data_IF_331397219764
#
_entry.id   IF_331397219764
#
_cell.length_a   1.000
_cell.length_b   1.000
_cell.length_c   1.000
_cell.angle_alpha   90.00
_cell.angle_beta   90.00
_cell.angle_gamma   90.00
#
_symmetry.space_group_name_H-M   'P 1'
#
loop_
_entity.id
_entity.type
_entity.pdbx_description
1 polymer ?
#
# COMPACT_ATOMS: atom_id res chain seq x y z
N UNK A 1 -41.41 -33.03 25.33
CA UNK A 1 -42.17 -31.95 26.67
C UNK A 1 -42.00 -30.75 26.21
N UNK A 2 -43.41 -30.37 26.16
CA UNK A 2 -44.22 -29.85 27.11
C UNK A 2 -43.78 -28.56 27.96
N UNK A 3 -44.26 -26.87 27.91
CA UNK A 3 -45.64 -26.50 27.28
C UNK A 3 -45.67 -25.62 27.72
N UNK A 4 -46.55 -24.08 27.36
CA UNK A 4 -47.10 -23.35 27.85
C UNK A 4 -46.38 -21.56 27.69
N UNK A 5 -47.08 -20.64 27.68
CA UNK A 5 -48.18 -20.13 27.42
C UNK A 5 -47.70 -19.00 27.69
N UNK A 6 -48.15 -17.62 26.59
CA UNK A 6 -48.93 -16.44 26.89
C UNK A 6 -49.63 -15.51 25.77
N UNK A 7 -50.91 -16.01 25.86
CA UNK A 7 -52.12 -14.45 25.56
C UNK A 7 -51.94 -13.16 27.08
N UNK A 8 -52.25 -12.59 26.46
CA UNK A 8 -53.35 -11.40 26.22
C UNK A 8 -52.59 -9.79 26.11
N UNK A 9 -53.33 -9.02 25.52
CA UNK A 9 -54.94 -8.72 24.83
C UNK A 9 -55.17 -7.72 23.71
N UNK A 10 -55.33 -7.58 22.73
CA UNK A 10 -56.50 -6.68 21.88
C UNK A 10 -56.38 -5.30 22.34
N UNK A 11 -56.47 -4.31 21.51
CA UNK A 11 -57.41 -2.79 21.33
C UNK A 11 -57.39 -2.57 20.29
N UNK A 12 -58.82 -2.73 19.76
CA UNK A 12 -59.78 -2.39 18.32
C UNK A 12 -60.34 -1.35 18.72
N UNK A 13 -60.25 0.17 17.85
CA UNK A 13 -61.00 1.57 17.25
C UNK A 13 -61.47 1.30 15.89
N UNK A 14 -62.80 1.50 15.63
CA UNK A 14 -63.76 1.60 14.23
C UNK A 14 -63.22 2.96 14.37
N UNK A 15 -63.13 3.13 12.89
CA UNK A 15 -63.53 4.64 12.46
C UNK A 15 -63.84 4.19 11.00
N UNK A 16 -65.85 4.97 10.81
CA UNK A 16 -66.28 4.55 9.57
C UNK A 16 -66.29 5.26 8.20
N UNK A 17 -66.66 4.70 6.96
CA UNK A 17 -66.07 5.07 5.39
C UNK A 17 -67.14 6.53 5.62
N UNK A 18 -66.26 6.98 4.35
CA UNK A 18 -67.43 7.97 3.63
C UNK A 18 -66.88 7.68 1.85
N UNK A 19 -67.95 7.00 1.24
CA UNK A 19 -67.67 6.97 -0.16
C UNK A 19 -68.22 8.14 -0.82
N UNK A 20 -67.36 8.44 -1.53
CA UNK A 20 -67.55 9.58 -2.63
C UNK A 20 -66.95 8.86 -4.14
N UNK A 21 -68.64 9.36 -5.00
CA UNK A 21 -68.19 8.56 -6.26
C UNK A 21 -68.27 9.83 -7.57
N UNK A 22 -67.12 9.78 -8.26
CA UNK A 22 -67.02 11.05 -9.18
C UNK A 22 -66.73 9.85 -10.59
N UNK A 23 -67.25 10.38 -12.12
CA UNK A 23 -66.84 9.90 -13.18
C UNK A 23 -65.55 9.78 -13.82
N UNK A 24 -64.88 9.21 -15.27
CA UNK A 24 -63.66 8.95 -15.04
C UNK A 24 -63.66 10.20 -16.63
N UNK A 25 -62.62 11.10 -16.72
CA UNK A 25 -61.67 11.24 -17.76
C UNK A 25 -60.77 12.43 -17.17
N UNK A 26 -59.92 13.13 -17.89
CA UNK A 26 -58.74 12.40 -19.42
C UNK A 26 -57.21 12.41 -19.19
N UNK A 27 -56.98 11.73 -20.15
CA UNK A 27 -55.25 12.11 -20.22
C UNK A 27 -54.67 13.16 -20.40
N UNK A 28 -53.71 13.54 -18.95
CA UNK A 28 -52.72 14.83 -19.18
C UNK A 28 -51.02 14.44 -19.79
N UNK A 29 -50.86 14.67 -20.50
CA UNK A 29 -49.37 14.94 -20.80
C UNK A 29 -48.94 16.17 -20.26
N UNK A 30 -48.05 16.26 -19.41
CA UNK A 30 -47.06 16.79 -19.45
C UNK A 30 -46.46 17.31 -18.10
N UNK A 31 -45.31 17.49 -17.78
CA UNK A 31 -44.19 18.21 -18.81
C UNK A 31 -42.73 17.40 -18.86
N UNK A 32 -42.21 17.86 -19.98
CA UNK A 32 -41.01 17.45 -20.43
C UNK A 32 -40.42 19.07 -19.50
N UNK A 33 -40.08 19.06 -18.37
CA UNK A 33 -39.13 20.23 -18.10
C UNK A 33 -38.17 19.69 -16.85
N UNK A 34 -37.29 19.58 -16.78
CA UNK A 34 -35.93 20.09 -18.06
C UNK A 34 -34.98 19.77 -17.79
N UNK A 35 -34.09 19.88 -18.69
CA UNK A 35 -32.55 19.93 -18.26
C UNK A 35 -32.10 20.35 -17.45
N UNK A 36 -31.57 20.13 -16.79
CA UNK A 36 -30.99 21.12 -15.40
C UNK A 36 -29.65 20.66 -15.80
N UNK A 37 -29.52 21.71 -16.85
CA UNK A 37 -27.61 21.74 -17.09
C UNK A 37 -27.18 22.85 -15.47
N UNK A 38 -27.36 21.81 -14.50
CA UNK A 38 -26.47 22.23 -13.59
C UNK A 38 -24.80 21.60 -13.33
N UNK A 39 -24.09 22.75 -14.35
CA UNK A 39 -22.69 22.59 -14.42
C UNK A 39 -22.49 22.32 -13.19
N UNK A 40 -21.72 20.98 -13.38
CA UNK A 40 -20.84 20.50 -12.10
C UNK A 40 -19.98 21.17 -11.39
N UNK A 41 -19.97 21.61 -10.60
CA UNK A 41 -19.57 23.21 -10.20
C UNK A 41 -17.94 22.69 -10.11
N UNK A 42 -16.79 23.35 -10.71
CA UNK A 42 -15.54 22.90 -11.11
C UNK A 42 -14.61 22.78 -10.27
N UNK A 43 -14.63 22.12 -8.90
CA UNK A 43 -13.68 21.61 -7.64
C UNK A 43 -12.33 21.98 -8.04
N UNK A 44 -12.03 23.18 -7.48
CA UNK A 44 -10.15 23.59 -7.85
C UNK A 44 -9.53 22.85 -6.68
N UNK A 45 -8.22 22.36 -7.57
CA UNK A 45 -7.13 21.82 -6.47
C UNK A 45 -6.18 23.12 -6.58
N UNK A 46 -4.99 23.38 -5.22
CA UNK A 46 -4.67 24.57 -5.25
C UNK A 46 -3.12 24.63 -4.87
N UNK A 47 -1.79 25.01 -5.42
CA UNK A 47 -0.63 24.93 -4.62
C UNK A 47 -0.25 26.40 -4.92
N UNK A 48 1.03 26.54 -3.95
CA UNK A 48 1.49 27.82 -4.13
C UNK A 48 2.91 27.69 -3.87
N UNK A 49 3.91 28.54 -4.25
CA UNK A 49 5.45 28.28 -4.15
C UNK A 49 5.65 29.78 -4.65
N UNK A 50 6.78 30.70 -3.83
CA UNK A 50 7.26 32.05 -3.54
C UNK A 50 6.21 32.75 -3.71
N UNK A 51 5.71 33.18 -5.16
CA UNK A 51 4.95 34.43 -5.51
C UNK A 51 3.98 34.04 -6.30
N UNK A 52 3.98 32.67 -6.26
CA UNK A 52 3.04 31.94 -7.30
C UNK A 52 2.01 30.98 -6.83
N UNK A 53 0.80 31.55 -6.87
CA UNK A 53 -0.56 30.37 -6.91
C UNK A 53 -1.14 30.42 -8.23
N UNK A 54 -1.25 28.82 -7.58
CA UNK A 54 -1.33 28.10 -9.20
C UNK A 54 -2.97 27.27 -8.56
N UNK A 55 -4.09 27.18 -9.78
CA UNK A 55 -5.37 26.06 -9.54
C UNK A 55 -5.33 25.52 -10.70
N UNK A 56 -5.80 24.19 -10.46
CA UNK A 56 -6.46 23.64 -11.63
C UNK A 56 -7.89 23.35 -11.17
N UNK A 57 -8.62 22.73 -12.20
CA UNK A 57 -9.82 22.71 -12.58
C UNK A 57 -9.54 20.95 -12.50
N UNK A 58 -10.37 20.57 -11.43
CA UNK A 58 -10.27 19.16 -10.50
C UNK A 58 -10.18 18.12 -11.99
N UNK A 59 -11.62 18.37 -12.47
CA UNK A 59 -12.02 17.61 -13.82
C UNK A 59 -11.88 18.36 -14.87
N UNK A 60 -11.28 17.56 -16.03
CA UNK A 60 -11.10 17.27 -17.38
C UNK A 60 -11.81 17.51 -18.23
N UNK A 61 -12.26 18.16 -19.05
CA UNK A 61 -12.63 17.94 -20.00
C UNK A 61 -12.37 17.18 -21.42
N UNK A 62 -13.46 16.06 -22.59
CA UNK A 62 -12.56 15.89 -23.61
C UNK A 62 -13.48 16.81 -24.49
N UNK A 63 -12.37 17.07 -25.49
CA UNK A 63 -12.84 18.15 -26.57
C UNK A 63 -12.02 17.16 -28.05
N UNK A 64 -12.59 17.46 -28.93
CA UNK A 64 -12.06 17.12 -30.24
C UNK A 64 -11.21 17.98 -31.14
N UNK A 65 -10.08 17.69 -31.25
CA UNK A 65 -9.07 18.79 -31.85
C UNK A 65 -8.32 18.20 -33.14
N UNK A 66 -8.56 18.80 -34.34
CA UNK A 66 -7.55 18.36 -35.53
C UNK A 66 -8.38 16.58 -35.93
N UNK A 67 -9.15 16.70 -35.29
CA UNK A 67 -9.76 15.41 -35.97
C UNK A 67 -9.66 13.95 -34.55
N UNK A 68 -8.71 14.74 -33.82
CA UNK A 68 -8.51 13.86 -32.88
C UNK A 68 -9.30 13.81 -31.37
N UNK A 69 -9.49 13.39 -30.73
CA UNK A 69 -9.91 13.44 -29.23
C UNK A 69 -8.71 13.62 -28.19
N UNK A 70 -9.09 14.59 -27.92
CA UNK A 70 -8.14 15.12 -26.47
C UNK A 70 -9.25 15.32 -24.89
N UNK A 71 -7.74 15.43 -23.88
CA UNK A 71 -8.54 15.53 -22.79
C UNK A 71 -7.95 16.85 -22.59
N UNK A 72 -8.77 17.46 -22.25
CA UNK A 72 -8.28 19.14 -22.00
C UNK A 72 -8.23 19.43 -20.36
N UNK A 73 -7.13 19.90 -20.03
CA UNK A 73 -6.95 20.23 -18.42
C UNK A 73 -6.56 21.61 -18.47
N UNK A 74 -7.65 22.22 -17.30
CA UNK A 74 -7.61 24.06 -17.24
C UNK A 74 -6.99 24.25 -15.99
N UNK A 75 -5.96 25.66 -16.39
CA UNK A 75 -5.02 25.87 -14.84
C UNK A 75 -5.58 27.62 -14.52
N UNK A 76 -5.45 28.10 -13.86
CA UNK A 76 -5.33 29.91 -13.73
C UNK A 76 -4.31 29.83 -12.28
N UNK A 77 -3.23 30.75 -12.75
CA UNK A 77 -2.60 31.32 -12.48
C UNK A 77 -2.82 32.93 -11.42
N UNK A 78 -1.96 33.40 -10.37
CA UNK A 78 -2.35 34.48 -10.32
C UNK A 78 -1.16 35.89 -10.64
N UNK A 79 -0.35 35.00 -11.42
CA UNK A 79 0.48 36.00 -12.37
C UNK A 79 0.49 35.75 -13.36
N UNK A 80 0.78 37.08 -14.36
CA UNK A 80 0.47 36.70 -15.78
C UNK A 80 1.96 35.90 -16.42
N UNK A 81 1.53 34.70 -17.19
CA UNK A 81 1.85 33.77 -17.92
C UNK A 81 2.72 33.98 -19.10
N UNK A 82 4.31 34.40 -19.00
CA UNK A 82 4.94 33.87 -20.16
C UNK A 82 4.95 33.08 -21.10
N UNK A 83 4.98 31.65 -20.37
CA UNK A 83 5.17 30.97 -21.48
C UNK A 83 5.11 29.37 -20.37
N UNK A 84 3.86 27.94 -21.27
CA UNK A 84 3.99 27.60 -20.47
C UNK A 84 4.07 25.74 -21.38
N UNK A 85 4.99 24.82 -20.70
CA UNK A 85 4.87 24.02 -21.28
C UNK A 85 4.61 22.19 -20.84
N UNK A 86 4.52 21.50 -21.46
CA UNK A 86 4.11 20.23 -20.51
C UNK A 86 4.98 18.67 -20.61
N UNK A 87 5.34 18.53 -20.05
CA UNK A 87 6.46 17.33 -20.01
C UNK A 87 6.36 16.03 -19.01
N UNK A 88 6.95 15.08 -19.47
CA UNK A 88 7.13 14.28 -18.53
C UNK A 88 8.83 13.88 -18.31
N UNK A 89 9.34 12.97 -17.54
CA UNK A 89 10.80 12.48 -17.11
C UNK A 89 11.17 12.52 -18.80
N UNK A 90 12.43 12.99 -19.42
CA UNK A 90 12.87 12.72 -20.06
C UNK A 90 12.24 13.23 -22.10
N UNK A 91 10.63 13.34 -21.79
CA UNK A 91 10.10 14.29 -23.12
C UNK A 91 8.98 14.81 -22.97
N UNK A 92 9.06 15.46 -24.02
CA UNK A 92 7.60 16.85 -23.97
C UNK A 92 6.20 16.03 -24.34
N UNK A 93 5.32 15.97 -23.72
CA UNK A 93 4.13 15.26 -23.28
C UNK A 93 3.03 16.70 -23.40
N UNK A 94 1.68 15.89 -24.16
CA UNK A 94 0.73 16.81 -24.28
C UNK A 94 1.00 18.33 -24.95
N UNK A 95 0.35 18.78 -25.02
CA UNK A 95 -0.08 20.12 -25.76
C UNK A 95 -0.09 21.36 -24.68
N UNK A 96 0.72 22.34 -24.43
CA UNK A 96 0.03 23.29 -23.37
C UNK A 96 0.21 24.74 -24.09
N UNK A 97 -0.96 25.22 -23.94
CA UNK A 97 -1.51 26.36 -24.66
C UNK A 97 -1.70 27.89 -23.31
N UNK A 98 -0.97 28.89 -23.30
CA UNK A 98 -2.08 29.89 -22.78
C UNK A 98 -3.06 30.48 -23.34
N UNK A 99 -4.37 30.35 -22.81
CA UNK A 99 -5.71 30.39 -23.24
C UNK A 99 -5.84 32.43 -22.77
N UNK A 100 -5.27 32.71 -21.77
CA UNK A 100 -5.35 33.88 -21.28
C UNK A 100 -4.54 34.74 -19.99
N UNK A 101 -4.14 35.89 -20.13
CA UNK A 101 -2.97 36.46 -19.25
C UNK A 101 -2.29 35.72 -18.34
N UNK A 102 -3.59 34.70 -17.68
CA UNK A 102 -3.28 34.09 -16.09
C UNK A 102 -4.36 32.60 -16.37
N UNK A 103 -4.66 32.31 -17.42
CA UNK A 103 -4.77 30.66 -18.03
C UNK A 103 -4.32 30.47 -18.66
N UNK A 104 -3.60 28.85 -18.74
CA UNK A 104 -3.46 28.20 -19.47
C UNK A 104 -4.50 26.62 -19.63
N UNK A 105 -4.23 25.70 -20.87
CA UNK A 105 -4.73 24.63 -20.42
C UNK A 105 -3.70 23.25 -21.35
N UNK A 106 -3.85 22.42 -20.65
CA UNK A 106 -3.17 21.02 -21.25
C UNK A 106 -4.11 20.67 -22.43
N UNK A 107 -4.03 20.24 -23.27
CA UNK A 107 -4.23 18.73 -23.76
C UNK A 107 -3.38 17.45 -23.98
N UNK A 108 -4.21 16.47 -23.74
CA UNK A 108 -3.74 15.17 -24.07
C UNK A 108 -4.39 14.15 -25.00
N UNK A 109 -3.53 13.57 -25.65
CA UNK A 109 -4.25 12.68 -26.27
C UNK A 109 -4.74 11.45 -26.27
N UNK A 110 -5.57 11.44 -26.40
CA UNK A 110 -6.81 9.53 -25.74
C UNK A 110 -5.59 8.31 -26.06
N UNK A 111 -5.21 8.53 -26.75
CA UNK A 111 -4.14 7.21 -26.97
C UNK A 111 -3.28 7.54 -25.99
N UNK A 112 -1.68 7.68 -26.70
CA UNK A 112 -0.59 7.25 -25.37
C UNK A 112 -0.65 7.81 -24.66
N UNK A 113 -0.54 8.78 -24.34
CA UNK A 113 -0.68 10.04 -23.70
C UNK A 113 -1.01 9.75 -22.43
N UNK A 114 -2.64 10.11 -22.82
CA UNK A 114 -3.99 9.50 -21.61
C UNK A 114 -3.28 8.13 -20.75
N UNK A 115 -3.02 7.42 -21.29
CA UNK A 115 -2.70 6.33 -21.21
C UNK A 115 -1.88 6.25 -19.85
N UNK A 116 -0.34 7.06 -20.17
CA UNK A 116 0.41 7.27 -19.23
C UNK A 116 0.17 8.11 -18.20
N UNK A 117 -0.36 8.54 -18.62
CA UNK A 117 -0.93 9.97 -17.00
C UNK A 117 -1.68 8.82 -16.05
N UNK A 118 -2.87 8.89 -16.61
CA UNK A 118 -3.59 8.25 -15.74
C UNK A 118 -2.89 6.53 -15.12
N UNK A 119 -2.15 5.81 -15.61
CA UNK A 119 -1.86 4.94 -15.16
C UNK A 119 -0.41 5.25 -14.36
N UNK A 120 -0.55 6.38 -13.67
CA UNK A 120 0.09 6.97 -12.62
C UNK A 120 1.53 7.19 -12.70
N UNK A 121 1.76 7.74 -14.43
CA UNK A 121 2.91 8.88 -14.59
C UNK A 121 2.68 10.32 -14.03
N UNK A 122 3.52 11.32 -13.12
CA UNK A 122 2.30 12.43 -13.73
C UNK A 122 3.58 12.94 -14.61
N UNK A 123 2.33 14.11 -14.35
CA UNK A 123 2.91 15.00 -15.72
C UNK A 123 3.67 16.57 -14.91
N UNK A 124 4.43 17.11 -15.29
CA UNK A 124 5.09 18.05 -15.20
C UNK A 124 4.49 19.43 -16.24
N UNK A 125 4.44 20.69 -15.68
CA UNK A 125 4.19 21.79 -16.13
C UNK A 125 5.22 22.44 -15.90
N UNK A 126 6.40 22.94 -16.86
CA UNK A 126 6.77 24.34 -16.75
C UNK A 126 6.28 25.86 -17.03
N UNK A 127 5.83 26.68 -15.76
CA UNK A 127 5.52 27.47 -16.02
C UNK A 127 6.20 28.69 -15.78
N UNK A 128 6.50 29.69 -16.63
CA UNK A 128 7.11 30.97 -16.28
C UNK A 128 6.13 32.09 -16.24
N UNK A 129 6.68 33.25 -15.63
CA UNK A 129 5.86 34.56 -15.01
C UNK A 129 6.71 35.68 -15.57
N UNK A 130 5.38 36.70 -16.15
CA UNK A 130 6.57 37.89 -16.40
C UNK A 130 5.89 39.24 -15.16
N UNK A 131 5.06 38.75 -14.52
CA UNK A 131 4.92 40.15 -13.70
C UNK A 131 5.33 39.55 -11.94
N UNK A 132 6.03 40.85 -11.31
CA UNK A 132 6.95 40.86 -10.14
C UNK A 132 8.31 40.53 -10.83
N UNK A 133 8.83 39.58 -9.76
CA UNK A 133 10.30 39.27 -10.29
C UNK A 133 9.87 37.88 -10.75
N UNK A 134 10.73 38.24 -12.21
CA UNK A 134 10.36 36.68 -13.22
C UNK A 134 11.08 35.35 -13.03
N UNK A 135 10.79 34.45 -12.92
CA UNK A 135 10.85 33.05 -12.29
C UNK A 135 9.71 32.05 -12.63
N UNK A 136 10.65 31.02 -13.46
CA UNK A 136 10.30 29.97 -13.65
C UNK A 136 9.80 28.46 -12.52
N UNK A 137 8.43 28.23 -12.53
CA UNK A 137 8.29 27.06 -11.55
C UNK A 137 8.10 26.07 -12.47
N UNK A 138 7.93 24.73 -11.64
CA UNK A 138 7.71 23.75 -12.07
C UNK A 138 6.28 22.88 -11.54
N UNK A 139 5.09 22.71 -12.12
CA UNK A 139 4.28 21.85 -11.48
C UNK A 139 4.16 20.99 -11.66
N UNK A 140 4.35 19.56 -10.46
CA UNK A 140 3.93 18.53 -10.89
C UNK A 140 2.11 18.08 -10.74
N UNK A 141 1.51 17.34 -11.49
CA UNK A 141 -0.07 17.11 -11.36
C UNK A 141 -0.20 15.68 -11.74
N UNK A 142 -0.72 14.82 -11.09
CA UNK A 142 -1.10 14.08 -11.00
C UNK A 142 -2.47 13.49 -11.79
N UNK A 143 -3.33 12.55 -12.19
CA UNK A 143 -4.57 12.51 -13.37
C UNK A 143 -4.76 11.18 -12.67
N UNK A 144 -6.14 10.64 -12.49
CA UNK A 144 -6.64 9.05 -12.06
C UNK A 144 -8.29 9.21 -12.79
N UNK A 145 -8.66 8.54 -13.30
CA UNK A 145 -10.09 8.10 -12.99
C UNK A 145 -10.97 8.48 -11.78
N UNK A 146 -12.03 8.85 -11.79
CA UNK A 146 -12.48 9.00 -10.47
C UNK A 146 -14.44 9.13 -10.60
N UNK A 147 -14.98 8.15 -10.12
CA UNK A 147 -16.54 8.70 -9.53
C UNK A 147 -16.72 9.51 -9.27
N UNK A 148 -17.61 10.07 -9.47
CA UNK A 148 -18.58 11.32 -9.19
C UNK A 148 -19.87 11.59 -9.82
N UNK A 149 -20.80 12.46 -9.12
CA UNK A 149 -22.75 12.54 -9.61
C UNK A 149 -23.05 11.76 -9.14
N UNK A 150 -23.07 10.35 -7.65
CA UNK A 150 -23.54 9.52 -7.26
C UNK A 150 -24.68 9.66 -7.24
N UNK A 151 -25.79 9.21 -7.57
CA UNK A 151 -27.20 9.40 -7.63
C UNK A 151 -27.98 8.22 -7.31
N UNK A 152 -29.11 7.59 -6.50
CA UNK A 152 -29.76 6.55 -6.51
C UNK A 152 -29.71 6.20 -4.92
N UNK A 153 -29.63 4.26 -5.19
CA UNK A 153 -30.00 3.60 -3.69
C UNK A 153 -28.41 4.07 -2.62
N UNK A 154 -28.82 4.11 -1.64
CA UNK A 154 -27.57 3.85 -0.29
C UNK A 154 -27.20 2.90 -0.02
N UNK A 155 -28.03 1.74 0.01
CA UNK A 155 -27.53 0.49 -0.42
C UNK A 155 -26.79 -0.42 -0.50
N UNK A 156 -26.06 0.17 -1.53
CA UNK A 156 -24.24 -0.05 -1.92
C UNK A 156 -23.66 1.41 -2.19
N UNK A 157 -22.06 0.95 -2.28
CA UNK A 157 -21.26 1.68 -1.89
C UNK A 157 -20.44 2.09 -3.22
N UNK A 158 -20.57 2.68 -4.25
CA UNK A 158 -19.73 2.81 -5.57
C UNK A 158 -18.07 3.94 -4.50
N UNK A 159 -16.91 3.16 -4.85
CA UNK A 159 -15.97 3.68 -4.14
C UNK A 159 -15.77 4.79 -4.99
N UNK A 160 -14.87 6.26 -4.68
CA UNK A 160 -14.62 7.42 -5.74
C UNK A 160 -13.13 6.83 -6.62
N UNK A 161 -12.48 5.92 -6.55
CA UNK A 161 -11.53 5.49 -6.89
C UNK A 161 -11.97 4.67 -8.03
N UNK A 162 -10.80 4.44 -8.87
CA UNK A 162 -10.17 4.16 -10.31
C UNK A 162 -8.76 4.03 -10.34
N UNK A 163 -8.20 2.89 -9.89
CA UNK A 163 -6.71 3.56 -9.79
C UNK A 163 -6.09 2.22 -10.55
N UNK A 164 -5.20 1.97 -10.89
CA UNK A 164 -4.27 1.53 -11.82
C UNK A 164 -3.40 0.67 -11.48
N UNK A 165 -3.68 -0.87 -11.11
CA UNK A 165 -2.45 -1.97 -10.79
C UNK A 165 -2.05 -2.47 -12.25
N UNK A 166 -1.04 -3.40 -11.80
CA UNK A 166 -0.08 -4.49 -12.72
C UNK A 166 -0.87 -5.53 -12.94
N UNK A 167 -1.40 -6.12 -13.81
CA UNK A 167 -2.14 -7.41 -14.14
C UNK A 167 -0.92 -7.80 -15.42
N UNK A 168 -0.88 -9.02 -15.06
CA UNK A 168 0.33 -9.75 -16.22
C UNK A 168 -0.84 -10.40 -16.94
N UNK A 169 -1.06 -9.60 -18.30
CA UNK A 169 -1.77 -9.93 -19.37
C UNK A 169 -1.63 -9.30 -20.60
N UNK A 170 -0.67 -10.42 -21.15
CA UNK A 170 -0.27 -10.28 -22.65
C UNK A 170 0.79 -8.92 -22.94
N UNK A 171 0.24 -8.65 -24.05
CA UNK A 171 0.85 -7.04 -24.32
C UNK A 171 0.32 -5.65 -23.26
N UNK A 172 -1.01 -6.30 -22.48
CA UNK A 172 -1.71 -4.96 -21.87
C UNK A 172 -1.61 -5.30 -20.63
N UNK A 173 -0.62 -4.81 -19.37
CA UNK A 173 0.05 -5.03 -18.27
C UNK A 173 -0.71 -3.89 -16.96
N UNK A 174 -2.03 -2.99 -17.50
CA UNK A 174 -2.45 -2.00 -16.76
C UNK A 174 -3.81 -2.73 -16.93
N UNK A 175 -4.35 -2.79 -15.56
CA UNK A 175 -5.63 -2.58 -15.41
C UNK A 175 -6.23 -1.14 -14.63
N UNK A 176 -7.54 -0.71 -14.96
CA UNK A 176 -7.74 0.41 -14.18
C UNK A 176 -8.92 -0.07 -13.35
N UNK A 177 -8.95 -0.14 -12.18
CA UNK A 177 -9.47 -1.24 -10.86
C UNK A 177 -10.40 0.25 -9.96
N UNK A 178 -11.67 0.12 -10.15
CA UNK A 178 -12.78 0.58 -9.53
C UNK A 178 -13.83 -0.79 -7.96
N UNK A 179 -13.85 -0.26 -7.27
CA UNK A 179 -15.08 -0.98 -6.15
C UNK A 179 -16.20 -0.47 -5.74
N UNK A 180 -17.33 -1.58 -5.59
CA UNK A 180 -18.24 -1.67 -4.93
C UNK A 180 -18.50 -2.17 -4.05
N UNK A 181 -18.83 -1.89 -2.73
CA UNK A 181 -19.06 -2.67 -1.74
C UNK A 181 -21.11 -2.72 -0.95
N UNK A 182 -21.16 -3.52 -0.59
CA UNK A 182 -22.57 -3.35 -0.08
C UNK A 182 -23.06 -4.82 0.67
N UNK A 183 -24.19 -4.80 0.86
CA UNK A 183 -24.50 -6.18 1.31
C UNK A 183 -25.23 -6.83 -0.20
N UNK A 184 -24.33 -7.13 -1.09
CA UNK A 184 -25.04 -7.55 -2.28
C UNK A 184 -24.49 -8.93 -2.78
N UNK A 185 -25.85 -9.40 -2.86
CA UNK A 185 -25.22 -10.91 -3.60
C UNK A 185 -25.07 -11.14 -5.29
N UNK A 186 -25.36 -9.63 -5.89
CA UNK A 186 -25.07 -9.78 -7.17
C UNK A 186 -24.63 -8.52 -7.27
N UNK A 187 -23.69 -8.31 -8.72
CA UNK A 187 -23.45 -6.73 -9.19
C UNK A 187 -23.56 -7.06 -11.06
N UNK A 188 -24.49 -5.89 -11.50
CA UNK A 188 -24.04 -5.51 -13.09
C UNK A 188 -23.96 -4.36 -13.51
N UNK A 189 -22.80 -3.95 -13.85
CA UNK A 189 -22.82 -2.22 -14.35
C UNK A 189 -23.33 -2.40 -16.04
N UNK A 190 -24.03 -1.08 -16.49
CA UNK A 190 -23.94 -0.96 -17.76
C UNK A 190 -24.02 0.00 -17.85
N UNK A 191 -23.72 0.91 -19.14
CA UNK A 191 -23.14 1.71 -19.94
C UNK A 191 -23.28 2.01 -21.47
N UNK A 192 -23.49 3.17 -21.97
CA UNK A 192 -23.14 3.19 -23.45
C UNK A 192 -21.99 2.35 -24.08
N UNK A 193 -21.29 2.92 -23.79
CA UNK A 193 -19.20 2.32 -24.23
C UNK A 193 -19.11 2.07 -22.47
N UNK A 194 -17.46 1.20 -22.54
CA UNK A 194 -16.48 1.10 -21.51
C UNK A 194 -17.35 0.17 -20.17
N UNK A 195 -18.31 -0.67 -20.82
CA UNK A 195 -18.87 -1.36 -19.60
C UNK A 195 -17.12 -2.37 -18.78
N UNK A 196 -17.26 -1.90 -17.41
CA UNK A 196 -16.32 -2.87 -16.71
C UNK A 196 -16.62 -4.50 -16.61
N UNK A 197 -15.38 -4.96 -16.95
CA UNK A 197 -15.27 -6.68 -16.01
C UNK A 197 -15.60 -6.43 -14.90
N UNK A 198 -16.70 -6.89 -14.27
CA UNK A 198 -17.13 -6.79 -13.09
C UNK A 198 -17.16 -8.29 -12.65
N UNK A 199 -16.61 -8.68 -10.96
CA UNK A 199 -15.61 -9.61 -10.40
C UNK A 199 -16.23 -9.45 -8.81
N UNK A 200 -16.40 -10.87 -7.98
CA UNK A 200 -16.69 -10.42 -6.89
C UNK A 200 -15.46 -10.73 -6.26
N UNK A 201 -14.73 -10.02 -5.53
CA UNK A 201 -13.48 -9.81 -4.88
C UNK A 201 -13.44 -9.92 -3.03
N UNK A 202 -14.83 -10.10 -2.35
CA UNK A 202 -15.30 -10.48 -0.79
C UNK A 202 -16.59 -11.16 -1.17
N UNK A 203 -17.44 -11.58 0.05
CA UNK A 203 -18.62 -11.86 0.53
C UNK A 203 -19.66 -10.39 0.09
N UNK A 204 -19.16 -9.31 0.38
CA UNK A 204 -19.73 -8.06 0.01
C UNK A 204 -19.43 -6.82 -0.47
N UNK A 205 -17.86 -7.60 -1.79
CA UNK A 205 -17.95 -6.99 -2.25
C UNK A 205 -17.31 -6.84 -3.81
N UNK A 206 -17.53 -6.14 -4.45
CA UNK A 206 -17.27 -5.90 -6.20
C UNK A 206 -15.99 -5.53 -6.57
N UNK A 207 -15.11 -6.18 -7.50
CA UNK A 207 -13.70 -5.13 -8.33
C UNK A 207 -14.52 -4.99 -9.62
N UNK A 208 -14.13 -4.04 -9.97
CA UNK A 208 -14.61 -3.13 -11.47
C UNK A 208 -13.25 -2.73 -12.33
N UNK A 209 -13.30 -3.92 -13.27
CA UNK A 209 -12.00 -4.25 -13.63
C UNK A 209 -11.94 -3.49 -15.58
N UNK A 210 -11.42 -2.37 -16.45
CA UNK A 210 -11.25 -2.27 -17.16
C UNK A 210 -9.77 -2.31 -17.60
N UNK A 211 -9.96 -2.51 -19.25
CA UNK A 211 -8.26 -2.05 -19.87
C UNK A 211 -8.51 -1.02 -20.18
N UNK A 212 -7.41 -0.31 -21.06
CA UNK A 212 -7.20 0.94 -21.33
C UNK A 212 -8.28 1.47 -22.12
N UNK A 213 -8.56 0.82 -23.26
CA UNK A 213 -9.58 0.96 -24.29
C UNK A 213 -10.75 1.41 -23.32
N UNK A 214 -11.44 0.19 -22.81
CA UNK A 214 -12.34 0.61 -22.33
C UNK A 214 -12.90 1.59 -21.21
N UNK A 215 -11.43 1.98 -20.33
CA UNK A 215 -11.67 3.02 -19.05
C UNK A 215 -11.78 4.82 -20.03
N UNK A 216 -11.27 4.95 -21.41
CA UNK A 216 -11.41 5.94 -21.74
C UNK A 216 -12.50 6.03 -22.54
N UNK A 217 -13.15 5.26 -22.83
CA UNK A 217 -14.76 5.31 -23.50
C UNK A 217 -15.28 5.56 -22.37
N UNK A 218 -15.38 5.10 -21.31
CA UNK A 218 -16.10 5.25 -19.88
C UNK A 218 -16.49 6.36 -18.97
N UNK A 219 -14.92 7.04 -19.23
CA UNK A 219 -14.52 8.53 -19.12
C UNK A 219 -15.20 9.83 -19.41
N UNK A 220 -15.84 9.21 -20.83
CA UNK A 220 -16.89 10.56 -21.25
C UNK A 220 -17.59 10.01 -22.86
N UNK A 221 -19.08 9.92 -22.50
CA UNK A 221 -19.44 9.23 -23.74
C UNK A 221 -20.90 9.91 -23.63
N UNK A 222 -20.53 11.59 -23.99
CA UNK A 222 -21.41 12.22 -23.92
C UNK A 222 -22.85 12.39 -23.07
N UNK A 223 -22.77 12.32 -22.10
CA UNK A 223 -23.48 12.55 -20.62
C UNK A 223 -24.31 11.39 -19.96
N UNK A 224 -24.44 10.02 -20.48
CA UNK A 224 -25.37 9.23 -19.99
C UNK A 224 -24.16 8.52 -18.67
N UNK A 225 -24.99 8.39 -17.44
CA UNK A 225 -23.95 7.97 -16.15
C UNK A 225 -23.79 6.36 -15.78
N UNK A 226 -22.78 5.78 -16.06
CA UNK A 226 -23.05 4.23 -15.22
C UNK A 226 -23.80 3.92 -14.37
N UNK A 227 -24.56 2.87 -14.81
CA UNK A 227 -25.56 2.31 -14.02
C UNK A 227 -25.25 1.04 -13.39
N UNK A 228 -25.19 1.18 -12.28
CA UNK A 228 -24.82 0.04 -11.10
C UNK A 228 -26.11 -0.57 -10.50
N UNK A 229 -26.65 -2.19 -11.04
CA UNK A 229 -27.86 -2.64 -10.23
C UNK A 229 -26.97 -3.71 -9.49
N UNK A 230 -27.55 -3.93 -8.54
CA UNK A 230 -27.25 -4.91 -7.41
C UNK A 230 -28.74 -5.88 -6.68
N UNK A 231 -28.41 -7.19 -6.75
CA UNK A 231 -29.65 -7.95 -5.67
C UNK A 231 -28.93 -7.59 -4.28
N UNK A 232 -29.71 -7.33 -3.63
CA UNK A 232 -29.51 -7.33 -1.60
C UNK A 232 -29.80 -8.31 -1.12
N UNK A 233 -29.95 -8.66 -0.24
CA UNK A 233 -30.50 -9.69 1.02
C UNK A 233 -31.57 -9.47 0.83
N UNK A 234 -32.44 -10.51 0.36
CA UNK A 234 -34.38 -10.37 0.54
C UNK A 234 -35.06 -10.47 -0.32
N UNK A 235 -33.70 -10.19 -1.48
CA UNK A 235 -34.70 -9.90 -2.96
C UNK A 235 -34.97 -8.56 -3.71
N UNK A 236 -34.31 -7.51 -2.67
CA UNK A 236 -34.31 -6.05 -3.44
C UNK A 236 -33.60 -5.60 -4.35
N UNK A 237 -34.12 -5.01 -5.19
CA UNK A 237 -32.77 -4.55 -6.45
C UNK A 237 -32.75 -3.03 -5.84
N UNK A 238 -31.71 -3.10 -5.65
CA UNK A 238 -30.83 -1.58 -5.38
C UNK A 238 -30.01 -0.91 -6.87
N UNK A 239 -30.38 0.52 -6.94
CA UNK A 239 -29.72 0.55 -8.33
C UNK A 239 -29.33 1.57 -8.36
N UNK A 240 -27.82 2.17 -8.58
CA UNK A 240 -27.09 3.60 -8.21
C UNK A 240 -26.68 4.16 -9.68
N UNK A 241 -26.40 5.52 -9.83
CA UNK A 241 -25.91 5.95 -11.01
C UNK A 241 -24.49 6.43 -10.56
N UNK A 242 -23.67 6.60 -11.35
CA UNK A 242 -22.43 7.18 -11.22
C UNK A 242 -21.24 7.60 -12.60
N UNK A 243 -20.91 8.77 -12.54
CA UNK A 243 -20.15 9.28 -14.01
C UNK A 243 -18.67 8.65 -13.61
N UNK A 244 -17.87 8.49 -14.24
CA UNK A 244 -16.22 8.33 -14.40
C UNK A 244 -15.24 9.63 -15.43
N UNK A 245 -14.79 10.13 -14.79
CA UNK A 245 -14.04 11.50 -15.25
C UNK A 245 -12.53 11.59 -15.16
N UNK A 246 -11.69 11.64 -16.04
CA UNK A 246 -10.43 11.98 -15.40
C UNK A 246 -10.53 12.92 -14.39
N UNK A 247 -9.49 12.99 -13.18
CA UNK A 247 -10.13 13.88 -12.05
C UNK A 247 -7.86 14.36 -11.51
N UNK A 248 -8.08 15.50 -12.03
CA UNK A 248 -6.47 15.78 -11.62
C UNK A 248 -6.50 15.38 -9.91
N UNK A 249 -6.03 14.80 -9.12
CA UNK A 249 -6.14 14.31 -7.71
C UNK A 249 -5.00 14.98 -6.94
N UNK A 250 -3.87 15.56 -7.48
CA UNK A 250 -2.42 15.76 -6.86
C UNK A 250 -2.21 17.17 -7.45
N UNK A 251 -1.61 18.11 -7.24
CA UNK A 251 -0.80 19.61 -7.63
C UNK A 251 0.07 19.95 -6.34
N UNK A 252 1.50 20.07 -6.96
CA UNK A 252 2.36 20.27 -6.24
C UNK A 252 3.02 21.28 -7.54
N UNK A 253 4.20 22.43 -6.33
CA UNK A 253 4.64 23.19 -7.48
C UNK A 253 5.84 23.68 -6.53
N UNK A 254 7.01 24.22 -7.65
CA UNK A 254 8.36 24.00 -6.91
C UNK A 254 9.38 25.06 -7.78
N UNK A 255 10.16 25.88 -7.34
CA UNK A 255 11.33 26.72 -8.16
C UNK A 255 12.32 26.03 -8.57
N UNK A 256 12.09 24.66 -7.66
CA UNK A 256 13.76 24.16 -7.88
C UNK A 256 13.74 22.51 -8.99
N UNK A 257 14.83 22.27 -9.25
CA UNK A 257 14.55 21.12 -10.15
C UNK A 257 13.69 20.57 -9.75
N UNK A 258 12.89 19.89 -10.48
CA UNK A 258 11.84 18.94 -10.43
C UNK A 258 12.38 17.46 -10.23
N UNK A 259 13.23 17.16 -10.83
CA UNK A 259 13.70 15.73 -10.49
C UNK A 259 14.54 15.53 -9.57
N UNK A 260 15.21 16.82 -8.89
CA UNK A 260 16.36 16.62 -7.50
C UNK A 260 14.22 16.60 -6.08
N UNK A 261 13.29 17.22 -6.50
CA UNK A 261 12.57 17.60 -5.63
C UNK A 261 11.16 16.51 -6.11
N UNK A 262 11.36 16.01 -6.87
CA UNK A 262 10.04 14.69 -7.11
C UNK A 262 10.82 13.53 -7.69
N UNK A 263 12.19 12.92 -7.28
CA UNK A 263 13.35 12.11 -7.73
C UNK A 263 12.08 11.03 -8.58
N UNK A 264 12.32 10.52 -9.05
CA UNK A 264 11.72 8.97 -10.15
C UNK A 264 12.24 7.93 -9.31
N UNK A 265 11.41 7.48 -8.37
CA UNK A 265 11.30 6.49 -7.55
C UNK A 265 11.92 5.17 -8.16
N UNK A 266 13.26 4.30 -7.71
CA UNK A 266 13.26 3.20 -7.98
C UNK A 266 12.77 1.90 -7.78
N UNK A 267 13.18 1.21 -8.02
CA UNK A 267 12.30 -0.57 -7.53
C UNK A 267 12.23 0.13 -6.14
N UNK A 268 11.23 -0.34 -5.15
CA UNK A 268 11.61 -0.51 -4.10
C UNK A 268 11.21 -1.63 -2.98
N UNK A 269 12.17 -1.88 -2.59
CA UNK A 269 12.91 -3.04 -1.86
C UNK A 269 11.00 -3.47 -1.06
N UNK A 270 9.81 -3.44 -0.70
CA UNK A 270 9.20 -4.05 -0.56
C UNK A 270 8.36 -4.49 -1.11
N UNK A 271 8.17 -4.15 -2.23
CA UNK A 271 7.24 -4.37 -3.69
C UNK A 271 8.21 -4.92 -4.26
N UNK A 272 9.81 -5.12 -4.40
CA UNK A 272 10.52 -6.27 -5.14
C UNK A 272 9.88 -7.63 -4.48
N UNK A 273 10.31 -7.51 -3.07
CA UNK A 273 9.99 -8.88 -2.33
C UNK A 273 8.26 -9.75 -2.50
N UNK A 274 7.07 -8.41 -2.26
CA UNK A 274 5.69 -8.83 -2.74
C UNK A 274 5.91 -9.58 -3.70
N UNK A 275 6.38 -9.13 -5.13
CA UNK A 275 6.17 -9.32 -6.36
C UNK A 275 7.03 -11.19 -5.92
N UNK A 276 8.40 -11.65 -5.60
CA UNK A 276 8.55 -12.46 -5.43
C UNK A 276 8.16 -13.53 -4.57
N UNK A 277 7.18 -13.16 -3.58
CA UNK A 277 6.55 -13.22 -2.40
C UNK A 277 5.31 -14.20 -3.25
N UNK A 278 4.65 -13.92 -4.16
CA UNK A 278 3.85 -14.47 -5.07
C UNK A 278 3.65 -15.79 -5.53
N UNK A 279 2.78 -16.54 -5.44
CA UNK A 279 2.70 -18.19 -5.87
C UNK A 279 3.02 -17.93 -7.23
N UNK A 280 3.56 -19.31 -7.61
CA UNK A 280 3.98 -19.80 -9.12
C UNK A 280 2.34 -18.85 -9.94
N UNK A 281 2.06 -18.58 -11.10
CA UNK A 281 0.95 -18.23 -11.75
C UNK A 281 0.18 -17.40 -11.17
N UNK A 282 0.90 -16.51 -10.66
CA UNK A 282 -0.23 -14.98 -9.96
C UNK A 282 -0.37 -14.63 -11.32
N UNK A 283 -1.24 -13.44 -11.47
CA UNK A 283 -1.39 -12.60 -12.59
C UNK A 283 -1.63 -11.37 -12.65
N UNK A 284 -2.34 -10.83 -11.04
CA UNK A 284 -2.79 -10.06 -10.62
C UNK A 284 -1.87 -9.25 -9.61
N UNK A 285 -1.02 -8.38 -9.27
CA UNK A 285 -0.34 -7.88 -8.59
C UNK A 285 -0.38 -7.02 -7.68
N UNK A 286 -1.61 -6.36 -7.57
CA UNK A 286 -2.15 -5.14 -7.29
C UNK A 286 -1.96 -5.33 -5.21
N UNK A 287 -1.93 -6.67 -4.98
CA UNK A 287 -1.61 -6.60 -3.24
C UNK A 287 -0.16 -5.83 -3.18
N UNK A 288 0.48 -5.49 -4.64
CA UNK A 288 1.88 -5.38 -4.20
C UNK A 288 2.69 -3.82 -4.48
N UNK A 289 1.56 -3.03 -4.96
CA UNK A 289 1.65 -1.46 -4.99
C UNK A 289 0.42 -0.90 -6.31
N UNK A 290 0.80 -0.01 -6.53
CA UNK A 290 0.56 0.10 -7.89
C UNK A 290 0.71 -0.53 -8.87
N UNK A 291 0.28 0.00 -10.20
CA UNK A 291 0.48 -0.41 -11.89
C UNK A 291 2.12 0.17 -12.09
N UNK A 292 2.13 1.70 -11.01
CA UNK A 292 4.14 1.95 -11.65
C UNK A 292 5.18 1.60 -10.62
N UNK A 293 4.56 1.12 -9.53
CA UNK A 293 5.24 0.90 -8.55
C UNK A 293 6.17 -0.72 -9.18
N UNK A 294 5.12 -1.64 -9.52
CA UNK A 294 5.28 -2.86 -9.56
C UNK A 294 5.79 -3.12 -11.02
N UNK A 295 5.34 -1.99 -12.12
CA UNK A 295 6.23 -1.73 -13.61
C UNK A 295 7.58 -1.71 -13.40
N UNK A 296 7.88 -0.74 -12.08
CA UNK A 296 9.50 -0.76 -12.04
C UNK A 296 10.43 -1.94 -11.25
N UNK A 297 9.78 -2.60 -10.86
CA UNK A 297 9.85 -3.91 -9.93
C UNK A 297 9.92 -5.10 -10.53
N UNK A 298 9.55 -5.02 -12.10
CA UNK A 298 9.39 -6.09 -12.65
C UNK A 298 10.17 -6.84 -13.72
N UNK A 299 11.66 -6.04 -14.13
CA UNK A 299 12.79 -6.37 -14.81
C UNK A 299 13.69 -6.36 -14.12
N UNK A 300 13.68 -6.47 -12.43
CA UNK A 300 14.97 -6.30 -11.33
C UNK A 300 15.28 -7.72 -11.21
N UNK A 301 16.00 -7.74 -11.56
CA UNK A 301 17.05 -9.34 -11.32
C UNK A 301 17.42 -9.18 -9.62
N UNK A 302 18.16 -8.41 -9.47
CA UNK A 302 18.64 -7.74 -8.07
C UNK A 302 18.07 -6.68 -7.61
N UNK A 303 17.85 -6.26 -6.61
CA UNK A 303 17.12 -5.01 -6.23
C UNK A 303 18.15 -4.20 -5.32
N UNK A 304 19.40 -5.27 -5.19
CA UNK A 304 20.32 -4.10 -4.41
C UNK A 304 21.28 -3.98 -4.87
N UNK A 305 21.20 -3.68 -6.65
CA UNK A 305 21.79 -2.96 -7.53
C UNK A 305 21.08 -1.79 -8.15
N UNK A 306 19.94 -1.59 -7.89
CA UNK A 306 18.95 -0.98 -7.78
C UNK A 306 17.87 0.07 -6.43
N UNK A 307 18.97 -0.16 -5.48
CA UNK A 307 18.30 0.45 -4.55
C UNK A 307 19.62 1.01 -3.22
N UNK A 308 19.95 2.52 -3.10
CA UNK A 308 21.00 2.78 -2.27
C UNK A 308 20.79 1.88 -1.11
N UNK A 309 22.21 1.63 -0.91
CA UNK A 309 22.68 0.43 0.31
C UNK A 309 22.31 1.01 1.26
N UNK A 310 22.09 -0.05 2.46
CA UNK A 310 21.33 0.51 3.61
C UNK A 310 23.20 0.22 4.79
N UNK A 311 23.37 1.12 5.38
CA UNK A 311 24.35 1.14 6.70
C UNK A 311 23.59 -0.52 7.56
N UNK A 312 24.61 -1.47 7.69
CA UNK A 312 24.43 -2.16 8.98
C UNK A 312 23.98 -1.91 10.20
N UNK A 313 22.59 -1.80 10.23
CA UNK A 313 21.41 -1.60 11.45
C UNK A 313 20.81 -3.08 11.81
N UNK A 314 20.32 -3.08 13.12
CA UNK A 314 19.70 -4.40 13.27
C UNK A 314 18.11 -3.84 14.00
N UNK A 315 16.82 -4.81 13.40
CA UNK A 315 15.44 -4.52 13.24
C UNK A 315 15.25 -5.45 13.84
N UNK A 316 14.48 -5.62 15.43
CA UNK A 316 14.10 -6.11 16.46
C UNK A 316 13.40 -6.98 15.27
N UNK A 317 12.98 -8.38 15.88
CA UNK A 317 12.38 -9.39 15.67
C UNK A 317 11.24 -10.03 16.44
N UNK A 318 10.39 -10.32 16.53
CA UNK A 318 9.17 -11.13 17.48
C UNK A 318 9.91 -12.55 17.60
N UNK A 319 10.14 -12.90 18.74
CA UNK A 319 10.56 -14.49 18.87
C UNK A 319 9.95 -14.84 20.30
N UNK A 320 8.66 -14.80 20.41
CA UNK A 320 7.57 -15.04 21.03
C UNK A 320 7.40 -16.51 20.82
N UNK A 321 7.61 -17.37 19.62
CA UNK A 321 7.62 -18.15 19.05
C UNK A 321 8.88 -19.87 19.35
N UNK A 322 9.63 -18.89 20.22
CA UNK A 322 10.57 -19.35 20.76
C UNK A 322 10.61 -19.70 22.23
N UNK A 323 9.73 -19.18 22.54
CA UNK A 323 9.63 -19.07 24.25
C UNK A 323 9.52 -19.86 24.93
N UNK A 324 8.54 -21.47 24.08
CA UNK A 324 7.84 -22.53 24.53
C UNK A 324 9.30 -23.63 24.71
N UNK A 325 10.10 -23.24 23.81
CA UNK A 325 11.85 -24.19 23.49
C UNK A 325 12.75 -23.65 25.46
N UNK A 326 12.76 -22.17 25.41
CA UNK A 326 13.39 -21.29 26.15
C UNK A 326 12.66 -21.36 27.63
N UNK A 327 11.55 -22.12 27.82
CA UNK A 327 11.03 -22.44 29.22
C UNK A 327 10.72 -23.82 29.40
N UNK A 328 11.23 -24.79 28.26
CA UNK A 328 11.51 -26.78 28.29
C UNK A 328 13.00 -26.27 28.76
N UNK A 329 14.41 -25.55 28.02
CA UNK A 329 15.70 -25.23 28.53
C UNK A 329 15.76 -25.01 29.70
N UNK A 330 14.90 -24.17 30.52
CA UNK A 330 14.95 -23.93 31.56
C UNK A 330 14.83 -25.05 33.13
N UNK A 331 14.33 -25.72 32.41
CA UNK A 331 13.31 -27.16 33.52
C UNK A 331 14.34 -28.22 33.85
N UNK A 332 14.65 -27.94 35.22
CA UNK A 332 15.53 -28.93 36.00
C UNK A 332 16.55 -28.15 36.72
N UNK A 333 16.70 -26.98 36.81
CA UNK A 333 17.80 -25.96 38.16
C UNK A 333 17.30 -26.29 38.94
N UNK A 334 18.07 -26.89 40.21
CA UNK A 334 17.75 -27.05 41.43
C UNK A 334 19.19 -27.01 42.01
N UNK A 335 18.78 -26.80 43.66
CA UNK A 335 19.90 -26.86 44.50
C UNK A 335 21.41 -26.46 44.56
N UNK A 336 21.42 -27.37 43.82
CA UNK A 336 23.44 -28.04 43.47
C UNK A 336 23.94 -27.42 42.30
N UNK A 337 23.05 -27.77 41.08
CA UNK A 337 23.42 -26.99 40.28
C UNK A 337 22.42 -25.96 39.48
N UNK A 338 22.32 -24.63 39.04
CA UNK A 338 21.29 -24.08 38.56
C UNK A 338 21.61 -22.91 36.95
N UNK A 339 20.90 -22.94 36.42
CA UNK A 339 20.79 -22.28 35.11
C UNK A 339 20.01 -21.16 35.03
N UNK A 340 19.81 -20.55 33.89
CA UNK A 340 18.74 -19.95 33.22
C UNK A 340 18.64 -19.13 31.76
N UNK A 341 18.13 -19.35 30.84
CA UNK A 341 18.35 -18.48 29.56
C UNK A 341 16.76 -17.50 29.73
N UNK A 342 17.23 -16.28 29.67
CA UNK A 342 16.33 -15.11 29.65
C UNK A 342 15.86 -14.99 28.15
N UNK A 343 14.11 -13.97 28.02
CA UNK A 343 13.87 -14.30 26.76
C UNK A 343 14.85 -13.97 25.88
N UNK A 344 14.84 -14.80 24.42
CA UNK A 344 15.31 -14.69 23.53
C UNK A 344 15.14 -14.04 22.79
N UNK A 345 16.33 -12.88 22.17
CA UNK A 345 16.10 -11.62 21.35
C UNK A 345 16.09 -12.44 19.96
N UNK A 346 15.64 -11.67 18.72
CA UNK A 346 16.06 -11.78 17.53
C UNK A 346 15.80 -10.33 16.59
N UNK A 347 16.95 -10.58 15.58
CA UNK A 347 16.81 -9.19 15.01
C UNK A 347 17.07 -9.58 13.41
N UNK A 348 16.70 -8.58 12.77
CA UNK A 348 16.78 -8.96 11.20
C UNK A 348 18.18 -7.55 10.14
N UNK A 349 18.90 -8.28 9.75
CA UNK A 349 20.02 -7.55 8.95
C UNK A 349 19.30 -6.89 7.97
N UNK A 350 20.14 -5.54 7.19
CA UNK A 350 19.46 -5.29 6.17
C UNK A 350 19.31 -6.17 4.39
N UNK A 351 18.34 -5.98 3.67
CA UNK A 351 18.69 -6.57 2.94
C UNK A 351 19.28 -6.57 2.19
N UNK A 352 19.75 -5.13 1.34
CA UNK A 352 20.71 -4.37 0.56
C UNK A 352 21.98 -3.63 1.59
N UNK A 353 23.01 -4.23 2.53
CA UNK A 353 23.71 -3.73 3.00
C UNK A 353 25.02 -3.48 2.04
N UNK A 354 25.54 -2.05 2.92
CA UNK A 354 26.37 -1.48 2.39
C UNK A 354 27.87 -2.04 2.23
N UNK A 355 27.62 -3.23 2.82
CA UNK A 355 28.85 -4.49 3.00
C UNK A 355 28.36 -5.52 3.80
N UNK A 356 29.01 -6.70 3.12
CA UNK A 356 28.35 -8.24 3.46
C UNK A 356 28.45 -7.96 5.26
N UNK A 357 27.32 -8.45 6.10
CA UNK A 357 27.81 -8.07 7.08
C UNK A 357 27.94 -9.11 7.64
N UNK A 358 28.99 -9.20 9.03
CA UNK A 358 29.98 -10.20 9.61
C UNK A 358 29.50 -10.25 10.90
N UNK A 359 29.69 -11.58 11.50
CA UNK A 359 29.64 -11.58 12.88
C UNK A 359 29.57 -10.73 14.18
N UNK A 360 31.38 -10.14 13.89
CA UNK A 360 31.86 -8.58 14.06
C UNK A 360 30.35 -7.40 14.39
N UNK A 361 30.63 -6.92 12.74
CA UNK A 361 29.60 -5.83 12.91
C UNK A 361 28.39 -6.30 13.21
N UNK A 362 27.74 -7.63 13.24
CA UNK A 362 26.73 -7.93 13.92
C UNK A 362 26.48 -7.75 15.31
N UNK A 363 27.43 -8.17 16.11
CA UNK A 363 27.87 -7.92 17.65
C UNK A 363 28.15 -6.96 18.13
N UNK A 364 28.48 -5.63 17.01
CA UNK A 364 28.85 -3.70 17.44
C UNK A 364 27.47 -3.49 17.22
N UNK A 365 26.21 -3.97 16.51
CA UNK A 365 25.22 -3.16 16.37
C UNK A 365 24.27 -3.28 17.51
N UNK A 366 24.71 -4.73 18.27
CA UNK A 366 23.43 -4.84 19.60
C UNK A 366 23.89 -3.88 20.52
N UNK A 367 22.57 -3.42 20.73
CA UNK A 367 22.61 -2.22 22.04
C UNK A 367 22.39 -3.09 23.80
N UNK A 368 23.41 -3.77 23.49
CA UNK A 368 23.79 -4.46 25.01
C UNK A 368 22.71 -3.90 25.76
N UNK A 369 22.36 -3.99 26.61
CA UNK A 369 21.08 -3.25 28.12
C UNK A 369 22.36 -2.86 28.89
N UNK A 370 21.87 -1.74 29.77
CA UNK A 370 23.42 -1.69 30.76
C UNK A 370 22.82 -1.75 32.19
N UNK A 371 22.43 -3.18 32.23
CA UNK A 371 22.19 -4.11 33.12
C UNK A 371 23.78 -5.29 32.95
N UNK A 372 24.40 -4.93 31.90
CA UNK A 372 25.48 -5.88 31.92
C UNK A 372 27.07 -5.38 31.60
N UNK A 373 27.15 -4.35 32.44
CA UNK A 373 28.22 -3.60 32.56
C UNK A 373 29.77 -4.84 32.40
N UNK A 374 29.72 -5.90 32.53
CA UNK A 374 30.88 -6.66 32.67
C UNK A 374 30.61 -7.26 31.17
N UNK A 375 30.40 -7.24 30.31
CA UNK A 375 29.86 -8.13 29.01
C UNK A 375 31.41 -8.41 28.38
N UNK A 376 31.67 -9.20 28.36
CA UNK A 376 33.03 -9.08 26.98
C UNK A 376 32.92 -8.92 25.60
N UNK A 377 33.87 -8.19 25.46
CA UNK A 377 34.40 -7.41 23.93
C UNK A 377 34.23 -8.76 22.83
N UNK A 378 33.97 -8.61 21.72
CA UNK A 378 34.22 -9.51 20.90
C UNK A 378 35.32 -10.63 20.52
N UNK A 379 37.01 -9.44 21.08
CA UNK A 379 37.95 -10.32 21.40
C UNK A 379 38.12 -11.57 22.15
N UNK A 380 36.99 -11.11 22.99
CA UNK A 380 37.16 -11.59 24.47
C UNK A 380 35.99 -13.40 24.46
N UNK A 381 35.41 -13.80 23.52
CA UNK A 381 34.74 -14.75 22.96
C UNK A 381 34.81 -15.41 21.96
N UNK A 382 34.87 -16.78 21.86
CA UNK A 382 35.22 -17.81 20.91
C UNK A 382 34.13 -17.87 19.50
N UNK A 383 34.80 -17.36 18.46
CA UNK A 383 33.61 -17.42 17.39
C UNK A 383 34.29 -18.92 16.75
N UNK A 384 32.91 -19.11 16.31
CA UNK A 384 32.72 -20.49 15.53
C UNK A 384 31.70 -20.96 14.56
N UNK A 385 31.17 -22.29 13.90
CA UNK A 385 30.00 -21.79 13.09
C UNK A 385 29.22 -23.26 13.24
N UNK A 386 28.66 -23.86 12.81
CA UNK A 386 27.22 -24.38 12.65
C UNK A 386 28.07 -25.98 13.63
N UNK A 387 29.52 -26.45 13.34
CA UNK A 387 29.76 -27.79 14.02
C UNK A 387 29.85 -27.15 15.06
N UNK A 388 30.39 -25.71 15.56
CA UNK A 388 30.89 -25.60 17.49
C UNK A 388 29.55 -25.36 17.68
N UNK A 389 28.34 -25.01 17.43
CA UNK A 389 27.74 -24.39 18.21
C UNK A 389 27.37 -25.60 19.41
N UNK A 390 27.73 -27.25 19.20
CA UNK A 390 27.56 -28.10 20.79
C UNK A 390 28.75 -27.38 21.18
N UNK A 391 29.88 -26.61 21.42
CA UNK A 391 30.31 -26.08 22.30
C UNK A 391 29.67 -25.25 23.58
N UNK A 392 28.55 -25.22 23.10
CA UNK A 392 28.01 -23.85 24.37
C UNK A 392 27.00 -24.38 25.25
N UNK A 393 27.20 -23.92 26.26
CA UNK A 393 26.28 -24.70 26.92
C UNK A 393 24.72 -24.38 26.89
N UNK A 394 24.30 -23.58 26.16
CA UNK A 394 22.89 -23.50 25.52
C UNK A 394 22.28 -24.15 24.43
N UNK A 395 23.66 -24.63 23.42
CA UNK A 395 23.44 -25.32 22.24
C UNK A 395 23.63 -26.79 22.24
N UNK A 396 23.94 -27.67 23.47
CA UNK A 396 24.49 -28.92 23.67
C UNK A 396 23.70 -29.15 24.71
N UNK A 397 23.71 -30.82 24.82
CA UNK A 397 23.34 -31.97 25.87
C UNK A 397 23.84 -31.77 26.85
N UNK A 398 24.02 -30.47 27.85
CA UNK A 398 24.82 -30.77 28.74
C UNK A 398 23.50 -30.66 30.27
N UNK A 399 24.26 -31.30 30.99
CA UNK A 399 23.36 -30.96 32.51
C UNK A 399 22.61 -29.58 32.80
N UNK A 400 22.93 -28.78 31.92
CA UNK A 400 21.72 -27.60 31.93
C UNK A 400 20.66 -27.11 31.20
N UNK A 401 20.46 -28.18 30.33
CA UNK A 401 19.14 -28.61 29.61
C UNK A 401 19.29 -29.13 28.06
N UNK A 402 18.20 -29.32 27.86
CA UNK A 402 18.02 -29.74 26.21
C UNK A 402 18.72 -28.96 25.24
N UNK A 403 19.86 -28.76 24.71
CA UNK A 403 19.96 -27.80 24.05
C UNK A 403 19.84 -27.90 22.45
N UNK A 404 19.80 -29.65 22.62
CA UNK A 404 19.63 -30.08 21.07
C UNK A 404 18.10 -29.52 20.19
N UNK A 405 16.99 -29.75 21.16
CA UNK A 405 15.78 -29.09 21.25
C UNK A 405 15.64 -27.76 20.84
N UNK A 406 16.33 -27.05 22.09
CA UNK A 406 16.54 -25.52 21.34
C UNK A 406 17.29 -24.81 20.41
N UNK A 407 18.22 -25.73 19.97
CA UNK A 407 18.73 -25.35 18.59
C UNK A 407 17.85 -26.02 17.84
N UNK A 408 17.18 -26.52 17.93
CA UNK A 408 15.99 -27.11 16.29
C UNK A 408 15.62 -26.40 16.44
N UNK A 409 14.25 -25.33 17.57
CA UNK A 409 13.81 -24.42 17.54
C UNK A 409 14.07 -23.38 16.94
N UNK A 410 15.12 -22.79 17.08
CA UNK A 410 16.25 -21.61 16.53
C UNK A 410 16.34 -22.20 15.07
N UNK A 411 16.80 -23.41 14.71
CA UNK A 411 16.73 -23.19 13.09
C UNK A 411 15.54 -23.17 12.71
N UNK A 412 14.15 -23.61 13.13
CA UNK A 412 13.05 -23.58 12.75
C UNK A 412 12.17 -22.29 12.36
N UNK A 413 12.98 -21.38 13.77
CA UNK A 413 12.87 -19.87 13.44
C UNK A 413 13.55 -19.52 12.65
N UNK A 414 14.80 -19.49 12.36
CA UNK A 414 16.03 -18.80 11.75
C UNK A 414 15.53 -19.22 9.97
N UNK A 415 15.38 -20.16 9.85
CA UNK A 415 15.63 -21.05 8.50
C UNK A 415 16.70 -22.02 8.30
N UNK A 416 17.45 -22.36 8.86
CA UNK A 416 18.31 -23.07 9.17
C UNK A 416 19.59 -22.76 8.30
N UNK A 417 21.02 -24.02 8.41
CA UNK A 417 21.54 -24.00 7.26
C UNK A 417 22.84 -23.66 7.73
N UNK A 418 23.48 -22.40 6.82
CA UNK A 418 25.06 -21.80 7.29
C UNK A 418 24.76 -20.74 8.60
N UNK A 419 25.59 -20.90 9.91
CA UNK A 419 25.62 -19.95 10.85
C UNK A 419 26.76 -19.76 11.33
N UNK A 420 27.01 -18.13 11.44
CA UNK A 420 28.10 -17.73 12.62
C UNK A 420 27.56 -17.63 13.74
N UNK A 421 28.93 -17.98 14.58
CA UNK A 421 28.36 -17.83 16.11
C UNK A 421 29.72 -17.28 16.42
N UNK A 422 28.75 -16.72 18.10
CA UNK A 422 30.23 -16.05 18.60
C UNK A 422 28.98 -16.55 20.25
N UNK A 423 30.20 -16.54 21.05
CA UNK A 423 29.78 -17.65 22.97
C UNK A 423 30.91 -16.63 23.60
N UNK A 424 30.47 -16.24 24.74
CA UNK A 424 31.19 -16.05 25.55
C UNK A 424 30.92 -16.67 26.69
N UNK A 425 31.77 -16.17 28.06
CA UNK A 425 31.65 -16.93 29.34
C UNK A 425 31.99 -15.34 30.01
N UNK A 426 31.53 -14.93 31.52
CA UNK A 426 32.18 -13.97 32.32
C UNK A 426 31.66 -14.68 33.74
N UNK A 427 32.61 -14.75 34.81
CA UNK A 427 32.52 -15.41 35.75
C UNK A 427 32.11 -14.31 36.60
N UNK A 428 30.95 -14.87 37.29
CA UNK A 428 30.15 -13.63 38.55
C UNK A 428 30.45 -14.00 40.09
N UNK A 429 31.50 -13.28 40.65
CA UNK A 429 31.74 -13.55 42.32
C UNK A 429 30.36 -13.75 43.38
N UNK A 430 30.54 -15.09 44.05
CA UNK A 430 29.12 -15.63 44.82
C UNK A 430 30.29 -15.61 45.68
N UNK A 431 29.50 -16.08 46.94
CA UNK A 431 29.66 -17.02 48.04
C UNK A 431 30.11 -18.31 48.06
N UNK A 432 30.67 -19.19 48.27
CA UNK A 432 30.62 -20.89 48.38
C UNK A 432 30.18 -21.51 46.94
N UNK A 433 30.38 -21.02 46.05
CA UNK A 433 29.57 -21.08 44.93
C UNK A 433 30.68 -20.49 43.75
N UNK A 434 30.32 -21.40 42.19
CA UNK A 434 30.56 -20.43 41.13
C UNK A 434 29.27 -20.08 40.10
N UNK A 435 29.41 -18.96 40.09
CA UNK A 435 28.24 -18.32 38.82
C UNK A 435 29.05 -17.93 37.61
N UNK A 436 28.13 -18.32 36.33
CA UNK A 436 29.00 -17.48 34.75
C UNK A 436 27.42 -17.12 34.14
N UNK A 437 28.15 -15.84 33.86
CA UNK A 437 26.87 -15.41 32.46
C UNK A 437 26.79 -15.97 31.88
N UNK A 438 26.62 -16.00 30.39
CA UNK A 438 26.51 -16.46 29.22
C UNK A 438 25.89 -16.11 28.53
N UNK A 439 26.74 -16.02 27.13
CA UNK A 439 26.25 -14.99 26.10
C UNK A 439 26.15 -15.77 24.57
N UNK A 440 25.40 -15.41 23.91
CA UNK A 440 25.33 -16.12 22.67
C UNK A 440 25.11 -14.93 21.48
N UNK A 441 25.71 -15.17 20.44
CA UNK A 441 25.04 -14.28 19.17
C UNK A 441 25.25 -15.32 17.65
N UNK A 442 24.00 -15.66 17.55
CA UNK A 442 24.10 -16.34 16.73
C UNK A 442 23.67 -15.65 15.02
N UNK A 443 24.25 -15.74 14.31
CA UNK A 443 24.14 -14.92 12.89
C UNK A 443 23.78 -16.00 11.57
N UNK A 444 22.87 -16.18 10.97
CA UNK A 444 21.84 -16.72 10.00
C UNK A 444 22.00 -15.86 8.67
N UNK A 445 23.17 -16.04 7.80
CA UNK A 445 23.25 -14.87 6.53
C UNK A 445 21.98 -15.34 5.39
N UNK A 446 21.77 -16.39 5.68
CA UNK A 446 20.93 -16.61 4.31
C UNK A 446 19.53 -16.28 4.59
N UNK A 447 19.07 -15.83 6.00
CA UNK A 447 18.04 -15.92 6.65
C UNK A 447 17.97 -14.17 6.72
N UNK A 448 19.28 -13.66 6.64
CA UNK A 448 19.35 -12.15 7.46
C UNK A 448 19.14 -11.79 8.85
N UNK A 449 18.83 -13.47 9.81
CA UNK A 449 18.60 -13.25 11.00
C UNK A 449 19.41 -13.28 12.15
N UNK A 450 19.22 -12.78 13.13
CA UNK A 450 20.24 -12.82 14.05
C UNK A 450 19.79 -13.04 15.59
N UNK A 451 20.24 -14.68 16.10
CA UNK A 451 19.72 -14.44 17.67
C UNK A 451 20.34 -14.50 18.70
N UNK A 452 19.94 -13.47 19.77
CA UNK A 452 20.43 -13.87 20.90
C UNK A 452 20.33 -14.18 22.40
N UNK A 453 21.18 -15.32 22.19
CA UNK A 453 20.94 -15.78 23.39
C UNK A 453 21.96 -15.48 24.77
N UNK A 454 21.23 -15.52 26.19
CA UNK A 454 21.51 -14.29 27.59
C UNK A 454 21.05 -15.30 28.23
N UNK A 455 21.54 -15.79 29.52
CA UNK A 455 21.61 -16.60 30.52
C UNK A 455 22.92 -16.76 32.12
N UNK A 456 22.84 -17.53 32.39
CA UNK A 456 23.71 -17.91 33.46
C UNK A 456 23.83 -19.46 33.96
N UNK A 457 24.61 -19.98 34.36
CA UNK A 457 24.84 -21.42 34.64
C UNK A 457 25.55 -21.18 35.83
N UNK A 458 25.77 -21.83 37.21
CA UNK A 458 26.23 -21.90 38.56
C UNK A 458 26.28 -23.21 39.04
N UNK A 459 26.79 -24.02 39.99
CA UNK A 459 26.97 -24.88 41.23
C UNK A 459 27.84 -24.57 42.28
N UNK A 460 27.27 -24.72 42.81
CA UNK A 460 28.01 -24.85 44.81
C UNK A 460 29.56 -25.42 44.96
N UNK A 461 30.48 -24.69 45.66
CA UNK A 461 31.66 -25.25 45.62
C UNK A 461 32.14 -26.50 46.25
#
# INVERSE_FOLDING_TARGET
MSLRNGLMALCVAWGVAGCGETQPEPVAEQPATGVSEAAATATRIYATEASLELSFETMGTFETRNGRRVLILRATANRYLQDVFSFIPDDIYGEANIISERRFEIALDVENELNAVLSGLPLFVGVSTFTGTPTSYTAKIEVFPRFFDFRGSEGMWVDEKVDPYFVRNGGNNVVYRGKVDGPLQSLAVTAADGVPTVAASGANSYRLDWSYGTVHDAMDPHTVPLTFTASLAGGVTAQKTARLVPRVTSLALTTGDAYEVWPTPECQLPVYNCIHAQPQGTTDYAACGTFRQVQRCWYVNDVCAETAPQALSLEPRDATSLEPARLAWNVGSNGGVWYGLKPIEAYSTPQCPQSPPTLQGVFEQLQWSAEYRDMPGFGDGTVTNRAGLAQSVFLSDSGYGDGAALLTAIDAYAGGGEVQAWFATSEVPCHNCHEFNRFAVLYYPASRTVIVLQGYTGYDS
#
